data_IF_494647883080
#
_entry.id   IF_494647883080
#
_cell.length_a   1.000
_cell.length_b   1.000
_cell.length_c   1.000
_cell.angle_alpha   90.00
_cell.angle_beta   90.00
_cell.angle_gamma   90.00
#
_symmetry.space_group_name_H-M   'P 1'
#
loop_
_entity.id
_entity.type
_entity.pdbx_description
1 polymer ?
#
# COMPACT_ATOMS: atom_id res chain seq x y z
N UNK A 1 21.50 -12.46 5.69
CA UNK A 1 22.92 -11.34 6.59
C UNK A 1 22.00 -10.93 8.08
N UNK A 2 21.89 -11.81 9.31
CA UNK A 2 21.38 -11.47 10.53
C UNK A 2 21.99 -9.87 11.24
N UNK A 3 22.80 -9.79 10.72
CA UNK A 3 23.22 -8.30 11.26
C UNK A 3 22.29 -7.12 10.15
N UNK A 4 22.11 -7.66 9.22
CA UNK A 4 21.65 -6.15 8.30
C UNK A 4 19.99 -6.25 8.65
N UNK A 5 19.39 -7.64 9.20
CA UNK A 5 18.44 -7.56 9.18
C UNK A 5 17.96 -7.02 10.84
N UNK A 6 18.87 -7.37 11.60
CA UNK A 6 18.83 -6.29 13.24
C UNK A 6 18.65 -4.82 13.06
N UNK A 7 19.35 -4.55 12.41
CA UNK A 7 19.75 -3.22 11.80
C UNK A 7 18.37 -2.34 11.31
N UNK A 8 17.63 -3.32 9.93
CA UNK A 8 16.24 -2.76 10.17
C UNK A 8 15.71 -3.11 11.04
N UNK A 9 15.43 -3.85 11.77
CA UNK A 9 14.37 -4.11 13.18
C UNK A 9 14.75 -2.59 13.88
N UNK A 10 15.89 -2.54 14.20
CA UNK A 10 15.75 -1.52 14.82
C UNK A 10 15.68 0.03 14.55
N UNK A 11 15.87 0.04 13.79
CA UNK A 11 15.43 1.10 12.66
C UNK A 11 13.91 1.33 12.73
N UNK A 12 12.97 0.48 12.64
CA UNK A 12 11.90 0.36 12.67
C UNK A 12 11.51 0.79 14.10
N UNK A 13 12.12 -0.10 14.73
CA UNK A 13 11.40 -0.40 15.85
C UNK A 13 11.84 1.85 16.67
N UNK A 14 12.86 2.37 16.09
CA UNK A 14 13.01 3.82 16.99
C UNK A 14 11.56 4.38 16.07
N UNK A 15 11.10 4.07 15.16
CA UNK A 15 10.13 5.16 15.12
C UNK A 15 8.70 4.68 15.48
N UNK A 16 8.64 3.29 15.78
CA UNK A 16 7.78 3.07 16.32
C UNK A 16 7.61 3.18 17.81
N UNK A 17 8.78 3.38 18.46
CA UNK A 17 8.71 4.02 19.82
C UNK A 17 8.79 5.58 19.84
N UNK A 18 8.94 5.81 19.13
CA UNK A 18 8.79 7.46 18.98
C UNK A 18 7.12 7.73 18.51
N UNK A 19 6.37 6.58 18.13
CA UNK A 19 5.30 7.08 17.56
C UNK A 19 5.00 7.33 15.87
N UNK A 20 6.03 7.66 15.34
CA UNK A 20 6.41 8.51 13.90
C UNK A 20 5.26 8.43 13.40
N UNK A 21 4.95 9.30 12.28
CA UNK A 21 3.49 8.79 11.23
C UNK A 21 2.22 9.27 11.54
N UNK A 22 1.84 8.91 13.17
CA UNK A 22 0.87 8.55 13.98
C UNK A 22 0.24 9.63 13.66
N UNK A 23 0.68 10.69 13.81
CA UNK A 23 -0.27 12.02 13.49
C UNK A 23 0.30 12.86 12.56
N UNK A 24 -0.73 13.39 11.50
CA UNK A 24 -0.81 14.23 10.39
C UNK A 24 -1.04 15.87 11.32
N UNK A 25 -0.23 16.54 11.34
CA UNK A 25 -0.64 17.85 11.86
C UNK A 25 -1.27 18.58 10.40
N UNK A 26 -2.31 18.78 10.53
CA UNK A 26 -2.84 20.37 9.41
C UNK A 26 -1.47 21.38 9.17
N UNK A 27 -1.61 21.12 7.82
CA UNK A 27 -0.33 22.31 7.11
C UNK A 27 -0.84 23.70 7.27
N UNK A 28 -1.79 24.22 7.67
CA UNK A 28 -2.59 25.75 8.29
C UNK A 28 -3.38 25.18 9.37
N UNK A 29 -3.26 26.15 10.13
CA UNK A 29 -4.29 26.48 11.16
C UNK A 29 -3.70 27.81 10.69
N UNK A 30 -4.87 28.67 10.25
CA UNK A 30 -5.30 29.74 10.08
C UNK A 30 -4.51 30.65 9.47
N UNK A 31 -4.11 30.00 7.80
CA UNK A 31 -3.42 30.87 6.73
C UNK A 31 -1.94 30.73 7.10
N UNK A 32 -1.12 30.65 8.50
CA UNK A 32 0.65 30.29 8.25
C UNK A 32 0.26 28.80 8.02
N UNK A 33 1.20 28.80 7.03
CA UNK A 33 1.99 27.63 6.41
C UNK A 33 3.32 27.21 7.58
N UNK A 34 2.97 25.97 8.17
CA UNK A 34 4.27 25.13 8.78
C UNK A 34 5.56 25.03 7.89
N UNK A 35 6.44 25.14 7.76
CA UNK A 35 7.69 24.76 6.56
C UNK A 35 7.67 23.19 6.17
N UNK A 36 7.85 22.86 5.13
CA UNK A 36 7.49 21.76 4.88
C UNK A 36 6.31 21.45 3.76
N UNK A 37 5.42 22.50 4.58
CA UNK A 37 3.99 21.84 3.62
C UNK A 37 3.82 22.33 1.88
N UNK A 38 3.14 21.33 1.18
CA UNK A 38 3.24 21.85 -0.11
C UNK A 38 1.85 22.03 -0.31
N UNK A 39 1.28 23.33 -0.92
CA UNK A 39 -0.01 24.09 -0.65
C UNK A 39 -0.83 23.12 -2.16
N UNK A 40 -1.40 22.23 -2.04
CA UNK A 40 -2.49 21.95 -3.09
C UNK A 40 -3.71 22.83 -2.73
N UNK A 41 -3.96 23.51 -3.46
CA UNK A 41 -5.28 24.38 -3.61
C UNK A 41 -6.53 22.92 -4.86
N UNK A 42 -7.19 22.77 -3.93
CA UNK A 42 -8.66 21.72 -4.79
C UNK A 42 -9.14 22.80 -5.51
N UNK A 43 -10.17 22.17 -6.41
CA UNK A 43 -10.54 22.83 -7.35
C UNK A 43 -12.02 23.57 -6.87
N UNK A 44 -12.15 23.11 -5.47
CA UNK A 44 -13.15 24.08 -4.74
C UNK A 44 -12.75 25.51 -3.69
N UNK A 45 -11.48 25.00 -4.14
CA UNK A 45 -10.85 26.67 -3.24
C UNK A 45 -9.80 25.94 -2.00
N UNK A 46 -10.59 24.53 -1.84
CA UNK A 46 -10.10 24.27 -0.23
C UNK A 46 -8.27 23.81 -0.16
N UNK A 47 -7.75 24.22 0.98
CA UNK A 47 -6.15 23.29 0.81
C UNK A 47 -6.66 21.75 0.89
N UNK A 48 -6.06 21.38 0.31
CA UNK A 48 -5.33 19.69 0.09
C UNK A 48 -4.51 18.74 0.60
N UNK A 49 -3.63 19.80 1.23
CA UNK A 49 -2.05 19.31 1.61
C UNK A 49 -2.65 18.39 3.01
N UNK A 50 -3.16 18.72 3.92
CA UNK A 50 -3.63 17.59 5.34
C UNK A 50 -4.14 16.49 4.16
N UNK A 51 -4.59 15.73 3.29
CA UNK A 51 -5.47 15.24 2.77
C UNK A 51 -4.26 14.19 1.82
N UNK A 52 -3.30 15.27 1.58
CA UNK A 52 -2.20 14.21 0.52
C UNK A 52 -1.07 14.40 1.29
N UNK A 53 -0.90 14.38 2.87
CA UNK A 53 0.26 14.33 3.63
C UNK A 53 -0.40 12.71 4.43
N UNK A 54 -1.27 13.00 4.61
CA UNK A 54 -2.08 11.81 4.91
C UNK A 54 -2.11 10.54 4.03
N UNK A 55 -1.99 10.86 2.94
CA UNK A 55 -2.52 9.73 1.80
C UNK A 55 -1.34 8.94 1.93
N UNK A 56 0.23 10.17 1.59
CA UNK A 56 1.91 10.13 1.27
C UNK A 56 1.79 9.05 2.37
N UNK A 57 1.63 9.63 3.88
CA UNK A 57 2.11 8.94 4.92
C UNK A 57 1.39 7.49 5.04
N UNK A 58 -0.15 7.11 4.33
CA UNK A 58 -0.60 5.96 4.29
C UNK A 58 -0.04 5.29 3.62
N UNK A 59 0.33 5.25 2.57
CA UNK A 59 1.13 4.76 0.80
C UNK A 59 2.21 4.63 1.92
N UNK A 60 3.25 5.27 2.57
CA UNK A 60 4.55 4.53 2.54
C UNK A 60 4.03 3.90 3.59
N UNK A 61 3.62 3.86 4.98
CA UNK A 61 3.55 3.16 5.86
C UNK A 61 2.71 1.14 5.57
N UNK A 62 2.14 1.57 4.59
CA UNK A 62 1.44 -0.03 3.75
C UNK A 62 2.51 -0.52 3.63
N UNK A 63 3.52 -0.26 2.69
CA UNK A 63 4.86 -0.59 1.88
C UNK A 63 5.93 -0.84 2.67
N UNK A 64 5.60 -0.16 4.18
CA UNK A 64 6.76 -0.36 4.95
C UNK A 64 6.47 -1.51 6.02
N UNK A 65 4.81 -2.06 6.01
CA UNK A 65 4.20 -2.69 6.81
C UNK A 65 4.83 -4.07 6.24
N UNK A 66 4.42 -4.07 4.83
CA UNK A 66 4.15 -4.92 4.04
C UNK A 66 5.70 -5.83 4.08
N UNK A 67 6.66 -4.67 3.49
CA UNK A 67 8.18 -5.32 3.92
C UNK A 67 8.60 -6.14 5.14
N UNK A 68 7.95 -5.42 6.05
CA UNK A 68 8.04 -5.85 7.54
C UNK A 68 7.44 -7.04 7.98
N UNK A 69 6.33 -7.54 7.39
CA UNK A 69 5.79 -8.64 7.58
C UNK A 69 6.48 -9.85 6.48
N UNK A 70 6.91 -9.47 5.66
CA UNK A 70 7.46 -10.20 4.93
C UNK A 70 8.55 -10.90 5.44
N UNK A 71 9.55 -10.07 5.98
CA UNK A 71 10.60 -10.67 6.32
C UNK A 71 10.82 -11.30 8.00
N UNK A 72 9.37 -10.82 8.44
CA UNK A 72 9.15 -11.46 9.71
C UNK A 72 8.49 -12.59 9.43
N UNK A 73 7.60 -13.06 8.63
CA UNK A 73 7.44 -14.39 7.94
C UNK A 73 8.14 -15.28 7.78
N UNK A 74 9.76 -14.97 7.32
CA UNK A 74 10.66 -15.53 7.08
C UNK A 74 11.44 -15.84 8.11
N UNK A 75 11.47 -15.03 9.24
CA UNK A 75 12.60 -15.45 9.96
C UNK A 75 11.61 -15.67 11.35
N UNK A 76 11.00 -14.98 11.71
CA UNK A 76 9.96 -15.48 12.74
C UNK A 76 10.96 -14.89 14.06
N UNK A 77 11.46 -14.03 14.46
CA UNK A 77 12.45 -13.63 15.55
C UNK A 77 11.56 -13.46 16.85
N UNK A 78 12.04 -14.19 17.88
CA UNK A 78 11.37 -13.83 19.31
C UNK A 78 11.97 -12.37 19.54
N UNK A 79 12.32 -11.62 19.33
CA UNK A 79 12.20 -9.97 19.82
C UNK A 79 11.06 -9.07 19.84
N UNK A 80 11.20 -8.77 21.54
CA UNK A 80 10.02 -7.71 21.91
C UNK A 80 9.87 -6.95 21.39
N UNK A 81 10.63 -5.90 20.44
CA UNK A 81 10.40 -4.88 19.84
C UNK A 81 9.22 -4.88 18.22
N UNK A 82 9.14 -6.43 17.87
CA UNK A 82 8.10 -6.81 17.42
C UNK A 82 6.47 -6.49 17.69
N UNK A 83 6.28 -6.65 19.07
CA UNK A 83 5.46 -6.13 19.63
C UNK A 83 5.11 -4.56 19.35
N UNK A 84 5.75 -3.62 20.19
CA UNK A 84 5.74 -2.76 19.68
C UNK A 84 5.76 -1.99 18.04
N UNK A 85 6.21 -2.64 17.07
CA UNK A 85 6.15 -2.28 15.76
C UNK A 85 4.95 -2.50 15.17
N UNK A 86 4.24 -3.98 15.82
CA UNK A 86 3.08 -4.37 15.39
C UNK A 86 1.63 -3.54 15.60
N UNK A 87 2.14 -2.88 17.28
CA UNK A 87 1.40 -2.15 18.05
C UNK A 87 0.71 -0.61 16.99
N UNK A 88 2.08 -0.06 16.87
CA UNK A 88 2.48 0.96 16.02
C UNK A 88 2.10 0.72 14.53
N UNK A 89 2.14 -0.38 13.46
CA UNK A 89 1.83 -0.52 12.66
C UNK A 89 -0.33 -0.72 12.32
N UNK A 90 -0.70 -1.08 13.69
CA UNK A 90 -1.63 -1.23 13.33
C UNK A 90 -3.11 -0.39 14.05
N UNK A 91 -2.04 0.87 14.40
CA UNK A 91 -2.95 2.08 14.72
C UNK A 91 -3.10 2.81 13.28
N UNK A 92 -1.97 2.43 12.14
CA UNK A 92 -2.34 3.07 10.75
C UNK A 92 -3.53 2.35 9.96
N UNK A 93 -3.61 1.14 10.37
CA UNK A 93 -4.55 0.12 9.79
C UNK A 93 -5.94 0.60 10.35
N UNK A 94 -6.58 1.01 11.42
CA UNK A 94 -7.52 1.48 12.12
C UNK A 94 -8.27 2.80 11.61
N UNK A 95 -7.09 4.06 11.17
CA UNK A 95 -7.08 4.85 11.01
C UNK A 95 -7.45 5.09 9.12
N UNK A 96 -7.27 3.69 8.52
CA UNK A 96 -7.17 4.09 7.12
C UNK A 96 -8.48 3.06 7.15
N UNK A 97 -9.23 2.22 7.19
CA UNK A 97 -10.34 1.53 6.51
C UNK A 97 -10.80 2.13 5.89
N UNK A 98 -11.01 2.49 4.93
CA UNK A 98 -12.16 2.90 3.75
C UNK A 98 -13.56 2.22 4.42
N UNK A 99 -14.98 3.13 4.50
CA UNK A 99 -16.16 2.51 4.90
C UNK A 99 -16.70 1.71 4.14
N UNK A 100 -16.82 2.14 2.94
CA UNK A 100 -17.43 1.35 2.04
C UNK A 100 -17.79 0.62 1.21
N UNK A 101 -16.67 0.00 0.97
CA UNK A 101 -16.47 -1.21 0.34
C UNK A 101 -16.60 -0.51 -1.01
N UNK A 102 -15.96 0.27 -1.68
CA UNK A 102 -16.25 0.64 -3.38
C UNK A 102 -14.95 0.07 -3.88
N UNK A 103 -15.06 0.57 -5.19
CA UNK A 103 -14.08 -0.01 -6.21
C UNK A 103 -12.10 0.40 -5.44
N UNK A 104 -11.48 -1.00 -5.85
CA UNK A 104 -10.32 -1.14 -5.32
C UNK A 104 -9.90 0.41 -6.41
N UNK A 105 -9.24 0.97 -5.34
CA UNK A 105 -7.82 2.14 -5.83
C UNK A 105 -6.43 1.24 -5.66
N UNK A 106 -5.95 1.50 -6.75
CA UNK A 106 -4.66 0.88 -7.01
C UNK A 106 -3.63 1.76 -6.25
N UNK A 107 -2.49 1.18 -5.46
CA UNK A 107 -2.01 2.16 -4.54
C UNK A 107 -1.67 1.97 -2.93
N UNK A 108 -3.69 2.13 -2.83
CA UNK A 108 -4.10 2.56 -0.97
C UNK A 108 -4.92 0.82 -0.78
N UNK A 109 -5.75 0.42 -1.72
CA UNK A 109 -5.98 -0.84 -0.80
C UNK A 109 -5.42 -1.77 -1.63
N UNK A 110 -4.45 -2.14 -2.33
CA UNK A 110 -3.67 -3.08 -2.59
C UNK A 110 -2.34 -2.95 -1.48
N UNK A 111 -2.08 -1.53 -1.10
CA UNK A 111 -0.74 -1.87 -0.17
C UNK A 111 -1.49 -1.90 1.88
N UNK A 112 -2.89 -1.74 1.37
CA UNK A 112 -3.53 -2.17 2.92
C UNK A 112 -3.78 -3.95 2.85
N UNK A 113 -4.05 -4.57 1.65
CA UNK A 113 -4.37 -5.74 1.36
C UNK A 113 -3.20 -6.40 1.89
N UNK A 114 -1.46 -6.25 1.17
CA UNK A 114 -0.70 -6.97 1.32
C UNK A 114 -0.21 -7.00 2.33
N UNK A 115 -0.06 -6.28 3.25
CA UNK A 115 0.28 -6.53 4.92
C UNK A 115 -0.65 -7.37 5.43
N UNK A 116 -1.66 -6.93 5.85
CA UNK A 116 -2.87 -7.84 6.56
C UNK A 116 -3.03 -9.16 6.36
N UNK A 117 -2.52 -9.60 4.79
CA UNK A 117 -2.43 -10.60 4.20
C UNK A 117 -0.96 -11.66 5.32
N UNK A 118 0.12 -10.91 5.04
CA UNK A 118 1.38 -11.20 5.27
C UNK A 118 0.68 -11.56 7.14
N UNK A 119 0.39 -10.13 7.81
CA UNK A 119 -0.03 -10.64 9.34
C UNK A 119 -0.50 -11.54 9.61
N UNK A 120 -1.67 -11.79 8.90
CA UNK A 120 -2.18 -13.27 9.25
C UNK A 120 -1.51 -14.47 9.16
N UNK A 121 -0.66 -14.55 8.06
CA UNK A 121 0.24 -15.83 7.93
C UNK A 121 1.31 -15.76 9.28
N UNK A 122 1.61 -14.69 9.75
CA UNK A 122 2.35 -14.46 11.19
C UNK A 122 2.50 -15.10 12.24
N UNK A 123 0.48 -14.26 12.38
CA UNK A 123 -0.62 -14.83 13.35
C UNK A 123 -1.73 -15.22 12.52
N UNK A 124 -1.86 -16.59 12.59
CA UNK A 124 -3.41 -17.31 11.98
C UNK A 124 -4.70 -17.22 13.08
N UNK A 125 -4.37 -16.74 14.54
CA UNK A 125 -5.71 -16.06 15.26
C UNK A 125 -6.68 -14.66 14.71
N UNK A 126 -5.68 -14.18 14.01
CA UNK A 126 -5.96 -12.54 13.44
C UNK A 126 -7.71 -13.37 12.33
N UNK A 127 -8.57 -12.38 13.01
CA UNK A 127 -10.00 -13.15 12.26
C UNK A 127 -9.68 -11.92 10.93
N UNK A 128 -9.68 -12.74 10.12
CA UNK A 128 -9.07 -11.88 8.60
C UNK A 128 -9.21 -13.20 7.48
N UNK A 129 -9.93 -12.74 6.46
CA UNK A 129 -10.27 -14.00 5.24
C UNK A 129 -9.31 -13.74 4.47
N UNK A 130 -7.49 -13.89 4.24
CA UNK A 130 -6.39 -13.55 3.04
C UNK A 130 -7.16 -14.16 1.70
N UNK A 131 -8.18 -14.70 1.46
CA UNK A 131 -8.60 -15.45 -0.09
C UNK A 131 -9.86 -14.37 -0.34
N UNK A 132 -10.92 -13.92 0.62
CA UNK A 132 -11.08 -13.19 0.35
C UNK A 132 -11.00 -11.51 -0.40
N UNK A 133 -9.85 -11.08 0.94
CA UNK A 133 -9.43 -9.77 0.43
C UNK A 133 -8.65 -10.01 -0.90
N UNK A 134 -7.66 -11.09 -1.57
CA UNK A 134 -7.26 -11.45 -2.79
C UNK A 134 -8.69 -11.08 -3.75
N UNK A 135 -9.73 -11.91 -3.45
CA UNK A 135 -10.54 -11.93 -4.46
C UNK A 135 -11.41 -10.34 -4.48
N UNK A 136 -11.66 -10.07 -3.84
CA UNK A 136 -11.67 -8.43 -3.74
C UNK A 136 -10.36 -7.86 -4.37
N UNK A 137 -9.66 -7.13 -4.11
CA UNK A 137 -8.49 -7.27 -5.08
C UNK A 137 -8.10 -8.01 -6.77
N UNK A 138 -8.51 -9.28 -6.83
CA UNK A 138 -8.48 -9.88 -8.16
C UNK A 138 -9.70 -9.01 -8.86
N UNK A 139 -10.78 -8.49 -8.49
CA UNK A 139 -12.13 -8.59 -8.92
C UNK A 139 -11.63 -6.72 -9.22
N UNK A 140 -11.55 -6.20 -8.51
CA UNK A 140 -11.37 -4.77 -8.91
C UNK A 140 -10.15 -3.97 -9.88
N UNK A 141 -8.76 -5.46 -9.95
CA UNK A 141 -7.94 -5.00 -11.11
C UNK A 141 -8.61 -5.21 -12.51
N UNK A 142 -9.25 -6.45 -12.35
CA UNK A 142 -10.05 -7.21 -13.74
C UNK A 142 -10.78 -5.89 -14.28
N UNK A 143 -11.22 -5.06 -13.02
CA UNK A 143 -11.93 -3.88 -13.71
C UNK A 143 -10.79 -2.13 -14.32
N UNK A 144 -9.88 -2.08 -13.65
CA UNK A 144 -8.71 -1.68 -13.57
C UNK A 144 -8.08 -1.62 -14.98
N UNK A 145 -7.52 -2.86 -15.00
CA UNK A 145 -6.90 -2.56 -16.44
C UNK A 145 -7.38 -2.92 -17.57
N UNK A 146 -7.35 -2.29 -18.45
CA UNK A 146 -7.78 -2.15 -19.87
C UNK A 146 -7.25 -3.17 -20.32
N UNK A 147 -7.65 -3.68 -22.13
CA UNK A 147 -7.66 -4.33 -22.85
C UNK A 147 -6.28 -4.33 -23.28
N UNK A 148 -5.96 -3.07 -23.47
CA UNK A 148 -4.64 -2.23 -23.95
C UNK A 148 -3.27 -2.45 -22.75
N UNK A 149 -3.51 -2.53 -22.11
CA UNK A 149 -2.74 -2.69 -20.98
C UNK A 149 -2.65 -1.23 -19.81
N UNK A 150 -3.04 -0.42 -20.26
CA UNK A 150 -3.47 0.73 -19.36
C UNK A 150 -4.22 0.93 -18.37
N UNK A 151 -4.25 1.17 -17.35
CA UNK A 151 -4.85 1.56 -16.51
C UNK A 151 -5.88 2.43 -16.30
N UNK A 152 -7.32 2.42 -15.94
CA UNK A 152 -8.07 3.24 -15.98
C UNK A 152 -7.90 4.94 -15.45
N UNK A 153 -6.91 4.52 -14.02
CA UNK A 153 -6.72 5.28 -12.86
C UNK A 153 -5.66 6.07 -12.88
N UNK A 154 -5.01 5.84 -13.70
CA UNK A 154 -3.06 5.70 -13.64
C UNK A 154 -2.84 5.84 -15.10
N UNK A 155 -3.14 5.69 -15.94
CA UNK A 155 -2.58 6.03 -17.29
C UNK A 155 -2.94 7.46 -17.75
N UNK A 156 -3.88 8.01 -17.22
CA UNK A 156 -4.64 9.04 -17.79
C UNK A 156 -3.84 10.78 -16.59
N UNK A 157 -2.72 10.19 -15.93
CA UNK A 157 -2.76 11.51 -15.29
C UNK A 157 -1.42 12.26 -15.59
N UNK A 158 -1.40 12.74 -17.03
CA UNK A 158 -0.70 14.15 -17.87
C UNK A 158 0.43 13.40 -17.89
N UNK A 159 1.55 14.32 -17.63
CA UNK A 159 2.60 14.20 -17.48
C UNK A 159 3.60 13.50 -16.48
N UNK A 160 2.46 12.61 -15.68
CA UNK A 160 3.12 11.65 -14.26
C UNK A 160 2.31 9.90 -15.05
N UNK A 161 1.69 10.18 -16.05
CA UNK A 161 1.08 9.19 -16.26
C UNK A 161 1.55 7.62 -16.30
N UNK A 162 3.16 8.01 -16.86
CA UNK A 162 3.97 6.94 -17.14
C UNK A 162 4.56 6.60 -15.52
N UNK A 163 4.73 7.70 -14.57
CA UNK A 163 5.04 7.06 -13.20
C UNK A 163 4.05 6.35 -12.67
N UNK A 164 2.68 6.71 -12.83
CA UNK A 164 1.66 5.79 -11.70
C UNK A 164 0.96 4.74 -12.37
N UNK A 165 1.65 4.51 -13.94
CA UNK A 165 1.54 3.34 -14.89
C UNK A 165 2.60 2.54 -14.28
N UNK A 166 3.47 3.05 -14.00
CA UNK A 166 4.47 1.86 -13.46
C UNK A 166 4.23 1.32 -11.94
N UNK A 167 4.05 2.65 -10.78
CA UNK A 167 3.76 1.69 -9.64
C UNK A 167 2.32 0.69 -9.86
N UNK A 168 1.06 1.32 -10.59
CA UNK A 168 0.05 0.48 -10.98
C UNK A 168 0.59 -0.94 -11.48
N UNK A 169 1.24 -1.18 -12.29
CA UNK A 169 2.04 -2.31 -12.55
C UNK A 169 2.07 -3.39 -11.56
N UNK A 170 3.38 -2.53 -10.74
CA UNK A 170 4.31 -3.29 -9.93
C UNK A 170 3.42 -3.42 -8.85
N UNK A 171 2.20 -3.08 -8.62
CA UNK A 171 1.16 -3.37 -7.29
C UNK A 171 0.51 -4.18 -7.89
N UNK A 172 0.33 -4.56 -9.40
CA UNK A 172 -0.89 -5.76 -9.85
C UNK A 172 0.32 -6.68 -10.06
N UNK A 173 1.01 -6.81 -10.43
CA UNK A 173 2.37 -7.69 -10.13
C UNK A 173 2.03 -8.82 -8.96
N UNK A 174 2.69 -7.84 -7.95
CA UNK A 174 2.62 -8.56 -6.35
C UNK A 174 1.43 -9.29 -6.36
N UNK A 175 0.35 -8.49 -6.25
CA UNK A 175 -1.31 -9.08 -5.96
C UNK A 175 -1.04 -10.40 -6.91
N UNK A 176 -0.65 -10.22 -8.04
CA UNK A 176 -1.04 -11.70 -9.07
C UNK A 176 -0.56 -12.83 -8.00
N UNK A 177 1.28 -12.35 -7.58
CA UNK A 177 1.84 -13.22 -7.05
C UNK A 177 1.29 -13.78 -6.24
N UNK A 178 0.88 -12.73 -5.09
CA UNK A 178 0.31 -13.51 -3.47
C UNK A 178 -1.11 -14.13 -3.90
N UNK A 179 -1.77 -14.08 -5.29
CA UNK A 179 -3.33 -14.75 -5.49
C UNK A 179 -3.02 -16.59 -5.87
N UNK A 180 -1.84 -16.36 -6.72
CA UNK A 180 -1.33 -17.53 -7.14
C UNK A 180 -0.59 -18.33 -6.28
N UNK A 181 -0.51 -17.65 -5.10
CA UNK A 181 0.36 -18.40 -3.96
C UNK A 181 -0.48 -19.14 -2.75
N UNK A 182 -1.89 -18.47 -2.89
CA UNK A 182 -3.16 -18.74 -2.48
C UNK A 182 -4.21 -19.69 -3.07
N UNK A 183 -3.63 -20.02 -4.48
CA UNK A 183 -4.04 -20.72 -5.27
C UNK A 183 -5.56 -20.47 -6.32
N UNK A 184 -5.44 -19.01 -6.14
CA UNK A 184 -6.06 -18.79 -7.84
C UNK A 184 -5.26 -18.70 -8.92
N UNK A 185 -6.50 -19.15 -9.83
CA UNK A 185 -6.53 -19.37 -11.32
C UNK A 185 -6.20 -17.71 -11.96
N UNK A 186 -5.27 -17.15 -12.27
CA UNK A 186 -5.36 -16.28 -13.17
C UNK A 186 -6.08 -16.52 -14.71
N UNK A 187 -7.19 -15.89 -15.05
CA UNK A 187 -6.93 -16.04 -16.47
C UNK A 187 -6.09 -15.74 -17.29
N UNK A 188 -5.76 -16.14 -18.45
CA UNK A 188 -5.27 -16.11 -19.67
C UNK A 188 -5.18 -14.70 -20.57
N UNK A 189 -6.86 -14.37 -20.42
CA UNK A 189 -6.97 -12.54 -20.69
C UNK A 189 -6.38 -11.63 -19.97
N UNK A 190 -6.39 -12.13 -18.84
CA UNK A 190 -5.86 -10.73 -17.68
C UNK A 190 -4.71 -10.77 -17.84
N UNK A 191 -3.41 -11.69 -17.81
CA UNK A 191 -2.31 -12.04 -17.83
C UNK A 191 -1.70 -11.32 -19.13
N UNK A 192 -2.42 -11.34 -20.85
CA UNK A 192 -2.01 -10.92 -21.95
C UNK A 192 -2.33 -9.46 -21.26
N UNK A 193 -2.97 -8.81 -20.75
CA UNK A 193 -3.42 -7.05 -20.29
C UNK A 193 -1.95 -6.81 -19.51
N UNK A 194 -1.66 -7.73 -18.69
CA UNK A 194 -0.21 -7.60 -17.67
C UNK A 194 1.20 -7.63 -18.60
N UNK A 195 1.09 -8.32 -19.94
CA UNK A 195 1.98 -8.47 -20.35
C UNK A 195 2.26 -7.06 -21.24
N UNK A 196 1.20 -6.68 -21.79
CA UNK A 196 0.96 -5.27 -22.60
C UNK A 196 1.22 -4.19 -21.57
N UNK A 197 0.88 -4.00 -20.59
CA UNK A 197 0.70 -3.40 -19.41
C UNK A 197 2.76 -2.47 -19.31
N UNK A 198 3.58 -3.90 -19.40
CA UNK A 198 4.62 -3.67 -19.56
C UNK A 198 5.22 -3.60 -20.61
N UNK A 199 4.69 -3.83 -21.95
CA UNK A 199 5.17 -3.11 -23.33
C UNK A 199 5.27 -1.36 -23.27
N UNK A 200 4.27 -1.14 -22.37
CA UNK A 200 4.12 0.68 -22.71
C UNK A 200 5.23 0.96 -22.42
N UNK A 201 6.00 0.47 -21.67
CA UNK A 201 7.73 1.08 -20.93
C UNK A 201 8.61 1.01 -22.12
N UNK A 202 8.57 0.10 -23.24
CA UNK A 202 9.54 -0.05 -24.42
C UNK A 202 9.26 0.51 -25.55
N UNK A 203 8.32 0.80 -25.55
CA UNK A 203 7.55 2.22 -26.78
C UNK A 203 7.93 3.76 -26.87
#
# INVERSE_FOLDING_TARGET
DKLKQQRVLDSIFAWANAGALTETKPCAKNGNRSEGCTAWKRKDGKDASDEMDHSTTQLFMMHLAYGYYMALAEFKPNDPKHKVIQAWINKFFKRNQRPDGSDIYIGYDLGYIWPRIMEKEINPKINLSSKALLKKALNGLDKLVLKDGSFKDRTTRGNRALWYHHTGLIETIVTLEMARKYGFKISKSFDKRIEKAGEIFIR
#
